data_IF_266992295033
#
_entry.id   IF_266992295033
#
_cell.length_a   1.000
_cell.length_b   1.000
_cell.length_c   1.000
_cell.angle_alpha   90.00
_cell.angle_beta   90.00
_cell.angle_gamma   90.00
#
_symmetry.space_group_name_H-M   'P 1'
#
loop_
_entity.id
_entity.type
_entity.pdbx_description
1 polymer ?
#
# COMPACT_ATOMS: atom_id res chain seq x y z
N UNK A 1 -10.53 -33.05 -2.53
CA UNK A 1 -11.69 -33.47 -2.11
C UNK A 1 -12.71 -33.14 -2.78
N UNK A 2 -12.61 -31.69 -1.93
CA UNK A 2 -14.33 -31.21 -1.59
C UNK A 2 -14.28 -30.49 -2.69
N UNK A 3 -13.36 -29.69 -3.38
CA UNK A 3 -13.73 -28.70 -4.55
C UNK A 3 -14.29 -29.47 -5.79
N UNK A 4 -13.57 -30.64 -6.32
CA UNK A 4 -14.38 -31.43 -7.27
C UNK A 4 -16.07 -31.50 -7.54
N UNK A 5 -16.46 -31.67 -6.09
CA UNK A 5 -17.95 -31.49 -6.42
C UNK A 5 -18.82 -30.73 -6.91
N UNK A 6 -18.11 -29.27 -6.62
CA UNK A 6 -18.52 -27.78 -6.27
C UNK A 6 -19.05 -27.64 -8.57
N UNK A 7 -20.01 -27.21 -8.45
CA UNK A 7 -20.10 -26.80 -9.46
C UNK A 7 -19.40 -25.87 -10.71
N UNK A 8 -19.09 -25.96 -11.39
CA UNK A 8 -18.45 -24.98 -12.33
C UNK A 8 -17.97 -23.10 -11.92
N UNK A 9 -19.54 -22.77 -12.08
CA UNK A 9 -19.82 -21.59 -11.39
C UNK A 9 -19.77 -21.14 -10.23
N UNK A 10 -19.87 -21.96 -9.54
CA UNK A 10 -19.40 -21.35 -7.85
C UNK A 10 -17.77 -21.83 -7.38
N UNK A 11 -17.42 -22.98 -8.49
CA UNK A 11 -15.81 -22.64 -8.09
C UNK A 11 -14.69 -21.24 -8.45
N UNK A 12 -15.68 -21.03 -9.66
CA UNK A 12 -15.07 -19.85 -10.41
C UNK A 12 -15.20 -18.55 -9.81
N UNK A 13 -16.68 -18.24 -9.24
CA UNK A 13 -17.33 -17.16 -8.16
C UNK A 13 -16.64 -16.96 -7.15
N UNK A 14 -15.99 -18.32 -6.53
CA UNK A 14 -15.46 -18.10 -4.98
C UNK A 14 -14.27 -17.71 -5.42
N UNK A 15 -13.17 -18.55 -6.41
CA UNK A 15 -11.76 -18.20 -6.93
C UNK A 15 -11.90 -16.35 -7.26
N UNK A 16 -12.68 -15.90 -7.76
CA UNK A 16 -12.80 -14.46 -8.41
C UNK A 16 -13.37 -13.73 -7.02
N UNK A 17 -14.34 -14.00 -6.46
CA UNK A 17 -14.52 -13.35 -5.44
C UNK A 17 -13.63 -13.05 -4.25
N UNK A 18 -12.60 -14.35 -3.69
CA UNK A 18 -11.17 -14.00 -2.78
C UNK A 18 -10.49 -12.95 -3.97
N UNK A 19 -10.36 -13.62 -5.19
CA UNK A 19 -9.05 -12.49 -5.64
C UNK A 19 -9.44 -10.96 -5.15
N UNK A 20 -11.12 -10.84 -5.75
CA UNK A 20 -11.15 -9.06 -5.60
C UNK A 20 -11.40 -8.92 -4.16
N UNK A 21 -11.79 -9.60 -3.29
CA UNK A 21 -11.74 -9.03 -1.71
C UNK A 21 -10.51 -8.76 -1.26
N UNK A 22 -9.64 -9.69 -1.61
CA UNK A 22 -8.07 -9.63 -1.40
C UNK A 22 -7.36 -8.44 -1.49
N UNK A 23 -7.89 -8.18 -3.47
CA UNK A 23 -7.46 -7.02 -4.14
C UNK A 23 -7.68 -5.60 -3.17
N UNK A 24 -9.12 -5.84 -3.01
CA UNK A 24 -9.62 -4.52 -2.48
C UNK A 24 -9.19 -4.28 -0.87
N UNK A 25 -9.28 -5.36 -0.30
CA UNK A 25 -8.63 -5.42 1.07
C UNK A 25 -7.19 -4.68 0.80
N UNK A 26 -6.18 -5.08 -0.36
CA UNK A 26 -5.00 -4.50 -0.27
C UNK A 26 -5.20 -3.43 -0.49
N UNK A 27 -5.71 -3.16 -1.52
CA UNK A 27 -5.95 -1.24 -2.08
C UNK A 27 -6.31 -0.66 -0.95
N UNK A 28 -7.51 -0.90 0.13
CA UNK A 28 -8.47 0.01 1.12
C UNK A 28 -6.95 0.22 2.20
N UNK A 29 -6.23 -1.29 2.50
CA UNK A 29 -5.35 -0.95 3.48
C UNK A 29 -3.68 0.26 3.15
N UNK A 30 -3.42 -0.19 1.72
CA UNK A 30 -2.75 1.03 1.20
C UNK A 30 -3.22 2.22 1.04
N UNK A 31 -4.62 2.80 0.69
CA UNK A 31 -4.94 4.06 1.15
C UNK A 31 -5.05 4.60 2.63
N UNK A 32 -5.39 3.84 3.11
CA UNK A 32 -5.07 3.91 4.80
C UNK A 32 -3.96 4.42 5.51
N UNK A 33 -2.98 3.43 4.82
CA UNK A 33 -1.63 3.96 5.54
C UNK A 33 -1.11 5.08 4.53
N UNK A 34 -1.08 5.52 3.45
CA UNK A 34 -1.24 6.47 2.61
C UNK A 34 -1.47 7.91 3.37
N UNK A 35 -3.22 8.18 3.11
CA UNK A 35 -3.44 8.87 4.26
C UNK A 35 -3.21 9.03 5.68
N UNK A 36 -2.97 8.39 6.02
CA UNK A 36 -2.56 8.31 7.85
C UNK A 36 -0.98 9.02 7.46
N UNK A 37 0.23 8.16 6.36
CA UNK A 37 1.03 9.25 6.39
C UNK A 37 1.23 10.76 6.01
N UNK A 38 0.08 11.02 5.22
CA UNK A 38 0.17 12.36 4.71
C UNK A 38 -0.26 13.26 5.59
N UNK A 39 -1.24 12.88 6.23
CA UNK A 39 -1.67 13.29 7.90
C UNK A 39 -0.59 13.72 9.06
N UNK A 40 0.01 12.74 9.12
CA UNK A 40 1.54 13.03 10.18
C UNK A 40 2.27 14.01 9.31
N UNK A 41 2.52 13.72 7.94
CA UNK A 41 3.23 14.44 7.77
C UNK A 41 2.70 16.44 7.54
N UNK A 42 1.55 16.39 7.36
CA UNK A 42 0.50 17.47 7.51
C UNK A 42 1.05 18.26 8.83
N UNK A 43 0.77 17.35 9.93
CA UNK A 43 0.95 17.59 11.38
C UNK A 43 2.23 18.59 11.45
N UNK A 44 2.98 17.63 10.92
CA UNK A 44 4.56 17.67 11.19
C UNK A 44 5.03 18.99 10.36
N UNK A 45 4.32 19.63 9.44
CA UNK A 45 4.73 20.56 8.92
C UNK A 45 3.88 22.01 9.25
N UNK A 46 2.89 22.13 10.08
CA UNK A 46 2.01 22.95 10.79
C UNK A 46 2.79 23.33 12.01
N UNK A 47 2.74 22.65 13.44
CA UNK A 47 2.72 22.77 14.38
C UNK A 47 4.54 22.89 15.08
N UNK A 48 5.12 21.56 14.68
CA UNK A 48 6.43 21.42 14.95
C UNK A 48 7.85 22.43 13.72
N UNK A 49 7.28 22.86 12.28
CA UNK A 49 7.66 23.19 11.51
C UNK A 49 7.58 24.83 11.96
N UNK A 50 6.31 24.90 12.12
CA UNK A 50 5.92 26.74 12.89
C UNK A 50 6.94 27.06 14.05
N UNK A 51 6.85 26.13 14.98
CA UNK A 51 7.49 26.59 16.13
C UNK A 51 9.17 26.51 15.75
N UNK A 52 9.89 25.67 15.07
CA UNK A 52 10.90 25.64 14.44
C UNK A 52 11.44 26.94 13.84
N UNK A 53 10.74 27.33 13.21
CA UNK A 53 10.41 28.69 12.49
C UNK A 53 10.69 30.04 13.05
N UNK A 54 9.62 30.09 14.03
CA UNK A 54 9.96 31.10 14.84
C UNK A 54 11.03 31.11 15.56
N UNK A 55 11.42 30.08 16.49
CA UNK A 55 12.74 30.22 17.47
C UNK A 55 13.71 30.12 16.43
N UNK A 56 13.79 29.79 15.30
CA UNK A 56 14.98 29.95 14.00
C UNK A 56 15.13 31.56 13.66
N UNK A 57 13.84 32.22 13.86
CA UNK A 57 13.82 34.16 13.73
C UNK A 57 13.99 34.40 14.55
N UNK A 58 13.70 34.04 15.73
CA UNK A 58 14.55 34.38 17.28
C UNK A 58 15.73 34.27 17.12
N UNK A 59 16.36 33.09 17.00
CA UNK A 59 17.66 32.90 17.06
C UNK A 59 18.37 34.26 16.35
N UNK A 60 18.16 34.54 15.01
CA UNK A 60 18.81 35.42 13.75
C UNK A 60 18.59 36.95 14.82
N UNK A 61 16.91 37.29 14.90
CA UNK A 61 17.00 38.34 15.32
C UNK A 61 18.20 38.61 16.56
N UNK A 62 17.79 37.26 17.68
CA UNK A 62 19.29 37.87 18.89
C UNK A 62 20.35 37.96 17.99
N UNK A 63 20.83 36.78 17.36
CA UNK A 63 22.51 36.55 17.25
C UNK A 63 22.79 38.66 16.50
N UNK A 64 21.75 38.58 15.39
CA UNK A 64 21.70 40.01 14.77
C UNK A 64 21.96 41.49 16.25
N UNK A 65 21.56 40.94 16.93
CA UNK A 65 20.82 42.16 18.10
C UNK A 65 22.21 41.71 18.86
N UNK A 66 23.23 41.03 19.11
CA UNK A 66 24.01 40.84 19.97
C UNK A 66 25.12 41.34 18.98
N UNK A 67 25.67 41.21 17.92
CA UNK A 67 26.69 41.48 16.73
C UNK A 67 26.13 43.26 16.98
N UNK A 68 25.35 43.92 16.56
CA UNK A 68 24.66 45.52 16.62
C UNK A 68 25.32 45.81 17.88
N UNK A 69 24.90 45.39 19.05
CA UNK A 69 25.22 46.12 20.04
C UNK A 69 26.90 45.76 20.71
N UNK A 70 27.50 45.37 19.75
CA UNK A 70 28.78 44.81 19.95
C UNK A 70 29.44 45.35 19.39
N UNK A 71 28.88 46.22 18.10
CA UNK A 71 29.56 47.15 17.11
C UNK A 71 29.50 48.14 17.93
N UNK A 72 28.21 48.91 17.91
CA UNK A 72 27.66 50.37 18.77
C UNK A 72 28.81 50.54 20.22
N UNK A 73 28.87 49.09 20.85
CA UNK A 73 29.50 49.18 22.13
C UNK A 73 31.07 49.65 21.83
N UNK A 74 31.82 48.83 20.82
CA UNK A 74 33.45 49.38 20.54
C UNK A 74 33.69 49.90 19.20
N UNK A 75 32.76 50.83 18.47
CA UNK A 75 33.07 51.74 17.14
C UNK A 75 33.83 53.16 17.63
N UNK A 76 34.53 53.51 17.01
CA UNK A 76 35.01 55.13 17.52
C UNK A 76 33.35 56.08 15.97
N UNK A 77 32.65 55.70 15.55
CA UNK A 77 31.63 56.12 15.21
C UNK A 77 30.38 56.66 16.36
N UNK A 78 29.98 57.76 17.08
CA UNK A 78 29.41 58.14 18.06
C UNK A 78 27.83 58.19 17.72
N UNK A 79 27.63 58.18 16.07
CA UNK A 79 26.26 58.11 15.66
C UNK A 79 25.89 56.91 15.67
N UNK A 80 25.94 55.94 15.44
CA UNK A 80 25.56 54.22 15.59
C UNK A 80 24.37 54.14 16.35
N UNK A 81 24.77 54.47 17.84
CA UNK A 81 23.52 54.18 18.76
C UNK A 81 21.84 55.17 18.08
N UNK A 82 22.13 56.14 17.47
CA UNK A 82 21.34 56.54 16.28
C UNK A 82 21.00 56.27 15.37
N UNK A 83 21.54 55.76 14.76
CA UNK A 83 21.49 55.00 13.41
C UNK A 83 20.62 54.08 13.55
N UNK A 84 20.79 52.90 14.57
CA UNK A 84 20.38 52.24 14.50
C UNK A 84 18.87 51.98 15.68
N UNK A 85 18.93 53.12 16.05
CA UNK A 85 17.81 53.24 17.07
C UNK A 85 16.25 52.74 16.72
N UNK A 86 16.07 53.04 15.26
CA UNK A 86 14.80 52.22 14.79
C UNK A 86 14.74 51.09 14.49
N UNK A 87 16.01 50.49 13.93
CA UNK A 87 15.97 48.76 13.94
C UNK A 87 16.29 48.29 15.03
N UNK A 88 16.57 48.90 16.05
CA UNK A 88 16.47 48.46 17.32
C UNK A 88 15.13 48.12 18.12
N UNK A 89 14.52 49.30 17.94
CA UNK A 89 13.14 49.46 18.30
C UNK A 89 12.02 48.59 17.71
N UNK A 90 12.16 48.19 16.33
CA UNK A 90 11.10 47.13 15.31
C UNK A 90 11.87 45.49 15.75
N UNK A 91 13.32 45.62 15.78
CA UNK A 91 13.77 44.53 16.31
C UNK A 91 13.20 43.92 17.68
N UNK A 92 12.79 44.65 18.90
CA UNK A 92 12.00 44.77 20.05
C UNK A 92 10.93 44.05 20.34
N UNK A 93 10.34 45.01 18.92
CA UNK A 93 8.78 44.69 18.94
C UNK A 93 8.15 43.27 18.08
N UNK A 94 9.04 43.17 17.01
CA UNK A 94 9.06 41.33 16.55
C UNK A 94 9.40 40.54 16.99
N UNK A 95 10.78 40.64 18.21
CA UNK A 95 10.74 39.42 19.03
C UNK A 95 9.74 39.61 20.21
N UNK A 96 9.40 40.33 20.16
CA UNK A 96 8.09 40.08 21.67
C UNK A 96 6.79 39.62 20.67
N UNK A 97 6.55 39.73 19.86
CA UNK A 97 5.79 39.15 19.16
C UNK A 97 5.85 37.62 18.35
N UNK A 98 6.83 37.52 18.04
CA UNK A 98 7.61 35.82 18.38
C UNK A 98 7.94 35.38 19.74
N UNK A 99 7.93 35.90 20.53
CA UNK A 99 7.80 35.08 22.12
C UNK A 99 6.48 34.79 22.15
N UNK A 100 5.45 35.45 22.49
CA UNK A 100 4.34 35.77 22.66
C UNK A 100 3.77 34.12 21.56
N UNK A 101 4.21 34.06 20.67
CA UNK A 101 3.67 33.37 19.51
C UNK A 101 4.28 31.90 19.80
N UNK A 102 5.54 31.36 20.38
CA UNK A 102 6.30 30.74 20.54
C UNK A 102 5.85 30.19 21.99
N UNK A 103 5.53 31.40 22.93
CA UNK A 103 5.14 29.79 24.25
C UNK A 103 3.83 29.66 24.32
N UNK A 104 2.72 29.96 23.07
CA UNK A 104 1.51 29.20 22.43
C UNK A 104 1.78 27.87 22.34
N UNK A 105 2.99 27.81 21.23
CA UNK A 105 3.06 26.31 20.99
C UNK A 105 3.51 25.74 21.32
N UNK A 106 4.56 26.25 22.20
CA UNK A 106 5.49 25.06 23.24
C UNK A 106 4.83 23.68 24.45
N UNK A 107 4.67 22.86 24.01
CA UNK A 107 3.85 21.65 24.66
C UNK A 107 4.83 21.02 25.55
N UNK A 108 5.80 20.35 25.53
CA UNK A 108 6.85 19.99 26.24
C UNK A 108 7.24 20.56 27.43
N UNK A 109 7.30 19.43 28.48
CA UNK A 109 8.22 19.93 30.03
C UNK A 109 9.04 21.03 29.58
N UNK A 110 9.85 20.15 28.80
CA UNK A 110 11.39 20.52 28.41
C UNK A 110 11.51 21.82 27.80
N UNK A 111 10.22 22.07 26.84
CA UNK A 111 10.51 22.97 25.96
C UNK A 111 9.92 24.58 26.82
N UNK A 112 8.86 24.62 27.69
CA UNK A 112 8.60 24.97 28.54
C UNK A 112 9.63 25.82 29.92
N UNK A 113 10.40 24.92 30.25
CA UNK A 113 11.55 25.17 31.05
C UNK A 113 12.59 25.69 30.71
N UNK A 114 13.08 25.09 29.08
CA UNK A 114 14.20 26.07 28.77
C UNK A 114 13.59 27.60 28.40
N UNK A 115 12.22 27.63 28.09
CA UNK A 115 11.34 28.67 27.47
C UNK A 115 11.99 30.01 28.78
N UNK A 116 11.63 28.96 29.70
CA UNK A 116 11.72 30.14 31.25
C UNK A 116 12.85 30.48 31.78
N UNK A 117 13.88 29.38 31.64
CA UNK A 117 15.29 30.02 31.76
C UNK A 117 15.74 31.03 30.49
N UNK A 118 15.71 30.99 29.43
CA UNK A 118 15.53 31.93 28.54
C UNK A 118 15.02 33.39 29.06
N UNK A 119 13.79 32.96 29.35
CA UNK A 119 13.17 34.65 29.88
C UNK A 119 13.88 35.50 31.18
N UNK A 120 14.74 34.24 31.87
CA UNK A 120 15.68 34.70 32.92
C UNK A 120 16.88 35.48 32.21
N UNK A 121 17.46 34.79 31.08
CA UNK A 121 18.65 35.30 30.51
C UNK A 121 18.26 36.22 30.03
N UNK A 122 17.12 36.67 29.50
CA UNK A 122 17.15 37.54 28.22
C UNK A 122 16.73 38.91 29.55
N UNK A 123 16.77 38.61 30.51
CA UNK A 123 16.02 39.83 31.56
C UNK A 123 17.56 40.76 32.09
N UNK A 124 18.54 39.41 32.17
CA UNK A 124 19.87 40.08 32.41
C UNK A 124 20.58 40.38 31.00
N UNK A 125 20.59 40.10 29.72
CA UNK A 125 21.26 40.27 28.69
C UNK A 125 20.29 42.03 28.47
N UNK A 126 19.17 41.84 27.97
CA UNK A 126 18.61 43.38 28.42
C UNK A 126 19.02 44.41 29.73
N UNK A 127 19.92 44.34 30.60
CA UNK A 127 19.38 45.09 31.02
C UNK A 127 21.25 45.33 31.22
N UNK A 128 22.09 44.53 30.79
CA UNK A 128 23.27 44.86 30.45
C UNK A 128 23.56 45.52 29.33
N UNK A 129 23.06 45.25 27.85
CA UNK A 129 22.31 45.76 26.56
C UNK A 129 22.14 47.56 26.98
N UNK A 130 21.71 47.78 28.45
CA UNK A 130 20.90 49.46 28.73
C UNK A 130 22.38 50.02 29.10
N UNK A 131 22.60 48.93 30.11
CA UNK A 131 24.05 49.78 30.89
C UNK A 131 25.17 50.17 29.60
N UNK A 132 25.60 49.58 28.71
CA UNK A 132 26.22 49.70 27.29
C UNK A 132 25.85 51.34 26.30
N UNK A 133 24.28 50.99 26.21
CA UNK A 133 23.63 52.22 25.18
C UNK A 133 24.04 53.41 26.13
N UNK A 134 23.32 53.93 27.25
CA UNK A 134 23.73 54.50 28.11
C UNK A 134 25.13 54.95 27.95
N UNK A 135 25.78 54.43 28.13
CA UNK A 135 27.45 54.54 28.37
C UNK A 135 27.58 55.33 26.89
N UNK A 136 27.15 54.55 25.99
CA UNK A 136 27.04 55.44 24.31
C UNK A 136 26.42 56.56 24.19
N UNK A 137 25.56 56.80 24.95
CA UNK A 137 24.57 57.56 24.49
C UNK A 137 25.12 59.31 25.37
N UNK A 138 25.85 58.90 26.34
CA UNK A 138 26.69 59.88 27.11
C UNK A 138 27.58 60.47 26.65
N UNK A 139 28.16 59.74 25.71
CA UNK A 139 29.42 59.86 25.29
C UNK A 139 31.12 59.02 26.30
N UNK A 140 30.62 58.61 26.92
CA UNK A 140 31.36 57.27 27.52
C UNK A 140 32.33 56.10 27.05
N UNK A 141 32.83 56.56 25.97
CA UNK A 141 32.94 55.67 25.19
C UNK A 141 34.01 54.43 26.03
N UNK A 142 35.00 54.89 26.91
CA UNK A 142 35.52 53.76 27.51
C UNK A 142 34.77 53.16 28.47
N UNK A 143 33.64 53.60 29.40
CA UNK A 143 32.71 52.89 30.01
C UNK A 143 31.73 52.15 29.07
N UNK A 144 31.44 52.65 27.99
CA UNK A 144 30.88 51.21 27.11
C UNK A 144 31.42 49.84 26.56
N UNK A 145 32.63 50.08 26.83
CA UNK A 145 33.76 49.25 26.21
C UNK A 145 34.20 48.16 27.71
N UNK A 146 33.83 48.83 28.58
CA UNK A 146 34.03 47.91 30.10
C UNK A 146 33.30 47.36 30.38
N UNK A 147 31.54 47.88 30.31
CA UNK A 147 30.26 47.43 30.79
C UNK A 147 30.02 46.40 29.29
N UNK A 148 30.95 46.53 27.89
CA UNK A 148 30.70 45.62 27.38
C UNK A 148 31.55 43.88 27.32
N UNK A 149 32.76 44.47 28.06
CA UNK A 149 33.19 42.88 28.48
C UNK A 149 32.88 42.47 29.64
N UNK A 150 32.48 43.41 30.79
CA UNK A 150 32.00 42.82 32.47
C UNK A 150 30.73 42.19 32.46
N UNK A 151 29.92 42.85 31.75
CA UNK A 151 28.76 42.50 31.98
C UNK A 151 27.25 41.76 30.40
N UNK A 152 27.63 42.78 29.46
CA UNK A 152 27.14 42.65 28.33
C UNK A 152 27.85 41.02 27.44
N UNK A 153 28.66 40.95 27.60
CA UNK A 153 29.89 39.75 26.56
C UNK A 153 29.33 37.97 27.34
N UNK A 154 29.27 38.29 28.44
CA UNK A 154 28.89 36.88 29.11
C UNK A 154 27.45 36.50 29.03
N UNK A 155 26.43 37.88 29.57
CA UNK A 155 25.22 38.36 29.17
C UNK A 155 24.21 37.69 27.65
N UNK A 156 25.13 38.34 26.93
CA UNK A 156 25.05 37.55 25.60
C UNK A 156 25.11 36.60 25.11
N UNK A 157 26.40 36.00 25.36
CA UNK A 157 26.71 34.61 25.66
C UNK A 157 25.53 33.43 25.92
N UNK A 158 25.50 33.34 26.90
CA UNK A 158 24.60 32.50 27.77
C UNK A 158 23.15 32.70 27.05
N UNK A 159 22.93 33.76 26.74
CA UNK A 159 21.11 34.14 26.44
C UNK A 159 21.18 33.36 24.40
N UNK A 160 22.41 33.96 23.88
CA UNK A 160 22.07 33.71 22.51
C UNK A 160 22.64 31.94 22.69
N UNK A 161 23.39 31.29 23.35
CA UNK A 161 23.68 29.82 23.25
C UNK A 161 22.40 29.34 24.33
N UNK A 162 21.36 29.57 24.83
CA UNK A 162 20.40 29.10 25.75
C UNK A 162 19.32 29.13 24.39
N UNK A 163 19.35 30.47 23.52
CA UNK A 163 17.81 30.66 22.44
C UNK A 163 18.46 29.43 21.04
N UNK A 164 19.42 29.45 21.58
CA UNK A 164 19.94 28.34 20.37
C UNK A 164 19.56 26.59 20.22
N UNK A 165 20.08 26.51 21.88
CA UNK A 165 19.62 24.80 22.31
C UNK A 165 18.04 24.66 21.84
N UNK A 166 17.53 25.85 22.37
CA UNK A 166 15.97 25.73 21.85
C UNK A 166 15.74 25.69 20.47
N UNK A 167 16.45 25.56 20.05
CA UNK A 167 16.67 26.05 18.32
C UNK A 167 16.77 24.23 17.91
N UNK A 168 17.92 23.88 18.49
CA UNK A 168 18.44 22.36 18.70
C UNK A 168 17.53 21.70 19.27
N UNK A 169 16.45 21.72 20.03
CA UNK A 169 15.55 20.91 20.68
C UNK A 169 14.46 20.47 19.18
N UNK A 170 14.15 21.86 19.25
CA UNK A 170 13.37 22.07 17.99
C UNK A 170 13.33 21.19 16.59
N UNK A 171 14.48 21.03 16.20
CA UNK A 171 15.38 20.62 14.88
C UNK A 171 15.08 18.92 15.50
N UNK A 172 15.32 18.95 16.39
CA UNK A 172 15.89 17.12 16.67
C UNK A 172 14.23 16.42 16.75
N UNK A 173 13.05 17.40 17.31
CA UNK A 173 11.85 16.73 17.72
C UNK A 173 11.30 16.80 15.92
N UNK A 174 11.66 18.01 15.03
CA UNK A 174 11.57 17.42 13.62
C UNK A 174 12.15 16.24 13.08
N UNK A 175 13.07 16.34 13.34
CA UNK A 175 14.09 14.83 12.61
C UNK A 175 13.82 13.64 13.32
N UNK A 176 13.16 13.55 14.43
CA UNK A 176 12.54 12.55 14.76
C UNK A 176 11.36 12.16 14.19
N UNK A 177 10.61 12.73 14.63
CA UNK A 177 9.25 13.30 13.59
C UNK A 177 9.84 12.44 12.53
N UNK A 178 10.49 13.11 11.24
CA UNK A 178 10.53 12.35 10.23
C UNK A 178 10.74 11.09 10.30
N UNK A 179 11.82 10.52 10.83
CA UNK A 179 12.53 9.15 11.41
C UNK A 179 10.81 8.06 11.39
N UNK A 180 10.05 8.61 12.84
CA UNK A 180 8.79 7.56 12.69
C UNK A 180 8.11 7.87 11.95
N UNK A 181 7.84 8.85 11.04
CA UNK A 181 7.40 8.39 9.67
C UNK A 181 7.48 7.83 8.70
N UNK A 182 9.00 7.97 8.54
CA UNK A 182 9.77 7.04 7.28
C UNK A 182 9.88 5.18 8.06
N UNK A 183 9.67 5.46 8.98
CA UNK A 183 9.68 3.60 9.86
C UNK A 183 8.23 3.64 9.86
N UNK A 184 7.38 3.97 9.64
CA UNK A 184 6.08 3.49 9.72
C UNK A 184 5.64 3.73 8.31
N UNK A 185 6.06 4.30 7.07
CA UNK A 185 5.63 3.78 5.72
C UNK A 185 6.15 2.74 5.70
N UNK A 186 8.28 2.33 6.05
CA UNK A 186 8.33 1.47 5.54
C UNK A 186 7.78 -0.32 6.12
N UNK A 187 7.10 0.10 7.47
CA UNK A 187 6.13 -0.91 7.80
C UNK A 187 4.99 -1.23 7.02
N UNK A 188 4.46 -0.31 6.88
CA UNK A 188 3.57 -0.16 5.74
C UNK A 188 3.55 -0.52 4.31
N UNK A 189 4.45 -0.50 3.66
CA UNK A 189 4.96 -0.64 2.54
C UNK A 189 5.51 -2.38 2.56
N UNK A 190 6.11 -2.45 3.55
CA UNK A 190 6.31 -4.13 3.40
C UNK A 190 5.34 -4.69 3.89
N UNK A 191 4.29 -4.69 4.84
CA UNK A 191 2.68 -5.20 4.51
C UNK A 191 2.27 -5.70 3.39
N UNK A 192 1.98 -4.09 2.60
CA UNK A 192 1.57 -3.97 1.54
C UNK A 192 2.26 -5.30 0.32
N UNK A 193 3.43 -4.83 0.36
CA UNK A 193 4.20 -5.66 -0.88
C UNK A 193 3.35 -7.61 -0.70
N UNK A 194 3.96 -7.98 1.23
CA UNK A 194 3.18 -9.04 1.69
C UNK A 194 2.19 -9.40 1.11
N UNK A 195 0.99 -8.76 1.32
CA UNK A 195 -0.36 -9.28 1.35
C UNK A 195 -0.40 -9.04 -0.50
N UNK A 196 0.18 -8.34 -1.53
CA UNK A 196 0.09 -8.40 -2.77
C UNK A 196 0.60 -9.62 -3.16
N UNK A 197 2.08 -10.05 -2.49
CA UNK A 197 2.59 -11.35 -3.24
C UNK A 197 1.59 -12.71 -2.56
N UNK A 198 0.91 -12.36 -1.31
CA UNK A 198 0.13 -13.37 -0.96
C UNK A 198 -1.16 -13.34 -1.57
N UNK A 199 -1.52 -12.67 -2.13
CA UNK A 199 -3.04 -12.38 -3.22
C UNK A 199 -2.73 -13.01 -4.35
N UNK A 200 -1.60 -12.92 -4.89
CA UNK A 200 -1.04 -13.04 -6.16
C UNK A 200 -0.89 -14.71 -6.73
N UNK A 201 0.00 -15.08 -5.24
CA UNK A 201 0.17 -16.43 -5.07
C UNK A 201 -1.16 -17.39 -4.85
N UNK A 202 -1.99 -16.66 -4.12
CA UNK A 202 -2.67 -17.74 -3.80
C UNK A 202 -3.77 -17.54 -5.04
N UNK A 203 -4.33 -16.24 -5.68
CA UNK A 203 -4.56 -16.09 -7.60
C UNK A 203 -3.98 -17.16 -8.40
N UNK A 204 -2.70 -17.51 -8.25
CA UNK A 204 -2.14 -18.62 -9.27
C UNK A 204 -2.26 -19.72 -8.66
N UNK A 205 -2.27 -20.07 -7.82
CA UNK A 205 -2.42 -21.55 -7.35
C UNK A 205 -4.28 -21.68 -7.85
N UNK A 206 -4.99 -21.19 -7.01
CA UNK A 206 -7.03 -21.32 -7.45
C UNK A 206 -6.94 -21.36 -9.27
N UNK A 207 -6.15 -20.37 -9.95
CA UNK A 207 -6.14 -20.48 -11.16
C UNK A 207 -5.62 -21.90 -12.16
N UNK A 208 -4.66 -22.53 -11.22
CA UNK A 208 -4.14 -23.60 -11.86
C UNK A 208 -4.83 -25.09 -11.34
N UNK A 209 -5.49 -24.69 -10.44
CA UNK A 209 -6.67 -25.42 -9.51
C UNK A 209 -7.81 -26.10 -10.73
N UNK A 210 -8.44 -24.40 -10.68
CA UNK A 210 -9.49 -24.72 -11.67
C UNK A 210 -9.45 -24.86 -12.99
N UNK A 211 -8.71 -24.73 -13.95
CA UNK A 211 -7.87 -24.71 -15.19
C UNK A 211 -7.66 -26.08 -15.24
N UNK A 212 -7.33 -26.92 -14.74
CA UNK A 212 -6.75 -28.16 -14.58
C UNK A 212 -8.36 -29.18 -14.40
N UNK A 213 -9.04 -28.58 -12.85
CA UNK A 213 -10.46 -29.06 -12.19
C UNK A 213 -11.50 -29.60 -13.78
N UNK A 214 -11.24 -27.99 -14.83
CA UNK A 214 -12.13 -28.04 -15.96
C UNK A 214 -11.47 -28.68 -17.35
N UNK A 215 -9.97 -28.54 -17.69
CA UNK A 215 -10.05 -29.04 -19.24
C UNK A 215 -9.50 -30.37 -18.52
N UNK A 216 -8.73 -31.18 -17.69
CA UNK A 216 -8.79 -32.62 -17.68
C UNK A 216 -10.32 -33.56 -17.76
N UNK A 217 -11.41 -33.05 -17.12
CA UNK A 217 -12.40 -33.78 -17.74
C UNK A 217 -13.15 -33.49 -18.84
N UNK A 218 -12.91 -32.43 -19.19
CA UNK A 218 -13.48 -32.52 -20.50
C UNK A 218 -12.75 -32.98 -21.37
N UNK A 219 -11.40 -33.04 -21.33
CA UNK A 219 -10.47 -33.89 -22.22
C UNK A 219 -11.04 -34.96 -22.29
N UNK A 220 -11.32 -35.97 -21.33
CA UNK A 220 -11.83 -37.18 -21.31
C UNK A 220 -13.34 -37.29 -22.05
N UNK A 221 -14.07 -36.21 -22.04
CA UNK A 221 -15.19 -36.59 -22.21
C UNK A 221 -15.27 -35.94 -24.03
N UNK A 222 -14.32 -35.69 -24.66
CA UNK A 222 -13.62 -35.56 -25.82
C UNK A 222 -13.42 -36.95 -26.33
N UNK A 223 -11.94 -37.56 -25.55
CA UNK A 223 -11.87 -38.76 -25.89
C UNK A 223 -13.37 -39.96 -25.87
N UNK A 224 -14.19 -39.63 -24.88
CA UNK A 224 -15.09 -40.40 -24.96
C UNK A 224 -16.20 -40.38 -26.57
N UNK A 225 -16.39 -39.38 -26.69
CA UNK A 225 -17.02 -38.62 -27.83
C UNK A 225 -16.14 -39.25 -29.46
N UNK A 226 -14.95 -39.63 -29.40
CA UNK A 226 -14.10 -39.62 -30.53
C UNK A 226 -14.73 -41.18 -30.87
N UNK A 227 -14.11 -42.40 -29.05
CA UNK A 227 -14.67 -43.58 -29.63
C UNK A 227 -15.92 -43.59 -29.70
N UNK A 228 -17.13 -43.24 -29.35
CA UNK A 228 -18.73 -43.15 -30.11
C UNK A 228 -18.24 -43.13 -31.46
N UNK A 229 -17.79 -42.14 -31.64
CA UNK A 229 -17.70 -41.14 -33.48
C UNK A 229 -17.06 -42.56 -34.28
N UNK A 230 -15.91 -43.34 -33.62
CA UNK A 230 -15.65 -44.03 -34.42
C UNK A 230 -16.09 -45.69 -34.43
N UNK A 231 -16.92 -45.85 -33.67
CA UNK A 231 -18.49 -47.13 -33.85
C UNK A 231 -17.66 -47.92 -32.41
N UNK A 232 -16.72 -47.49 -31.67
CA UNK A 232 -16.83 -48.35 -30.58
C UNK A 232 -16.88 -48.29 -29.36
N UNK A 233 -18.54 -49.01 -29.41
CA UNK A 233 -19.19 -48.91 -28.21
C UNK A 233 -19.40 -49.46 -26.71
N UNK A 234 -18.22 -50.10 -27.06
CA UNK A 234 -17.65 -51.38 -25.83
C UNK A 234 -17.23 -51.02 -24.44
N UNK A 235 -16.62 -49.54 -24.66
CA UNK A 235 -16.25 -48.90 -23.36
C UNK A 235 -17.34 -48.69 -22.41
N UNK A 236 -16.15 -49.03 -20.76
CA UNK A 236 -17.00 -48.46 -20.23
C UNK A 236 -16.14 -47.84 -19.30
N UNK A 237 -17.14 -46.35 -19.24
CA UNK A 237 -16.13 -44.91 -18.50
C UNK A 237 -16.12 -44.95 -17.27
N UNK A 238 -15.33 -44.26 -16.66
CA UNK A 238 -14.88 -44.23 -15.32
C UNK A 238 -15.42 -43.03 -14.03
N UNK A 239 -15.51 -43.12 -12.83
CA UNK A 239 -16.84 -42.33 -12.01
C UNK A 239 -16.59 -40.82 -12.30
N UNK A 240 -17.47 -40.53 -12.55
CA UNK A 240 -17.98 -38.69 -12.86
C UNK A 240 -17.50 -37.60 -11.82
N UNK A 241 -17.05 -37.19 -11.46
CA UNK A 241 -17.68 -35.56 -10.71
C UNK A 241 -19.15 -35.10 -10.79
N UNK A 242 -19.37 -34.85 -9.63
CA UNK A 242 -20.77 -34.49 -9.15
C UNK A 242 -20.84 -32.85 -9.50
N UNK A 243 -20.53 -32.48 -10.68
CA UNK A 243 -20.20 -31.33 -11.35
C UNK A 243 -20.89 -31.36 -12.59
N UNK A 244 -21.23 -30.16 -13.62
CA UNK A 244 -21.27 -30.08 -15.22
C UNK A 244 -20.97 -30.80 -15.87
N UNK A 245 -19.54 -31.13 -15.99
CA UNK A 245 -18.56 -32.00 -16.49
C UNK A 245 -19.30 -33.44 -16.29
N UNK A 246 -19.61 -34.00 -15.12
CA UNK A 246 -19.98 -35.11 -14.94
C UNK A 246 -21.44 -35.46 -15.28
N UNK A 247 -22.19 -34.13 -15.52
CA UNK A 247 -23.54 -34.53 -15.90
C UNK A 247 -23.26 -34.74 -17.01
N UNK A 248 -22.44 -33.80 -18.14
CA UNK A 248 -21.80 -34.19 -19.86
C UNK A 248 -21.45 -35.63 -19.90
N UNK A 249 -21.11 -35.75 -19.18
CA UNK A 249 -20.25 -37.17 -19.41
C UNK A 249 -21.62 -38.29 -18.72
N UNK A 250 -22.16 -37.92 -18.15
CA UNK A 250 -23.59 -39.07 -17.69
C UNK A 250 -24.38 -39.23 -19.15
N UNK A 251 -24.33 -37.86 -19.43
CA UNK A 251 -25.45 -37.60 -20.94
C UNK A 251 -24.68 -38.46 -21.79
N UNK A 252 -23.31 -38.26 -22.34
CA UNK A 252 -22.32 -39.00 -23.36
C UNK A 252 -22.41 -40.75 -23.32
N UNK A 253 -22.22 -41.33 -21.95
CA UNK A 253 -22.77 -42.74 -21.36
C UNK A 253 -24.40 -42.64 -21.76
N UNK A 254 -25.32 -42.60 -21.58
CA UNK A 254 -26.66 -42.42 -21.96
C UNK A 254 -26.65 -42.84 -23.22
N UNK A 255 -25.83 -41.43 -24.05
CA UNK A 255 -25.85 -41.68 -26.03
C UNK A 255 -25.52 -43.07 -26.07
N UNK A 256 -24.40 -43.55 -25.60
CA UNK A 256 -23.34 -44.26 -26.06
C UNK A 256 -24.04 -45.63 -25.82
N UNK A 257 -24.87 -45.99 -24.88
CA UNK A 257 -25.29 -47.12 -24.87
C UNK A 257 -27.12 -47.31 -25.35
N UNK A 258 -27.68 -46.45 -25.83
CA UNK A 258 -28.56 -46.02 -26.14
C UNK A 258 -28.44 -46.66 -28.07
N UNK A 259 -26.67 -45.92 -28.69
CA UNK A 259 -26.33 -46.21 -30.12
C UNK A 259 -26.07 -47.40 -29.66
N UNK A 260 -25.96 -48.03 -28.76
CA UNK A 260 -25.45 -49.93 -28.52
C UNK A 260 -26.38 -50.74 -28.70
N UNK A 261 -27.50 -49.86 -27.94
CA UNK A 261 -29.04 -50.75 -28.22
C UNK A 261 -29.52 -50.93 -29.49
N UNK A 262 -29.33 -49.71 -30.35
CA UNK A 262 -30.02 -49.78 -31.89
C UNK A 262 -29.06 -50.64 -32.96
N UNK A 263 -27.37 -50.22 -32.42
CA UNK A 263 -26.53 -51.57 -33.48
C UNK A 263 -27.15 -53.08 -33.34
N UNK A 264 -27.19 -53.28 -31.88
CA UNK A 264 -27.60 -54.56 -31.48
C UNK A 264 -29.01 -55.15 -32.27
N UNK A 265 -29.53 -54.18 -32.01
CA UNK A 265 -31.16 -54.07 -32.43
C UNK A 265 -30.75 -54.67 -34.37
N UNK A 266 -30.44 -53.60 -34.79
CA UNK A 266 -29.96 -53.51 -36.35
C UNK A 266 -29.03 -54.69 -36.68
N UNK A 267 -28.20 -54.97 -36.04
CA UNK A 267 -27.45 -56.62 -36.16
C UNK A 267 -28.26 -58.11 -36.19
N UNK A 268 -29.03 -57.86 -34.98
CA UNK A 268 -30.06 -59.25 -34.87
C UNK A 268 -31.68 -59.44 -36.02
N UNK A 269 -31.92 -57.94 -36.46
CA UNK A 269 -32.53 -57.87 -37.63
C UNK A 269 -31.79 -57.82 -38.98
N UNK A 270 -30.72 -58.08 -39.08
CA UNK A 270 -29.96 -58.48 -40.36
C UNK A 270 -29.72 -59.91 -40.24
N UNK A 271 -29.29 -60.72 -39.26
CA UNK A 271 -29.12 -62.09 -38.97
C UNK A 271 -30.50 -62.84 -39.19
N UNK A 272 -31.29 -62.28 -38.58
CA UNK A 272 -32.79 -62.60 -38.85
C UNK A 272 -32.78 -63.13 -40.21
N UNK A 273 -33.00 -61.31 -41.09
CA UNK A 273 -33.12 -61.95 -42.57
C UNK A 273 -32.35 -62.54 -43.50
N UNK A 274 -30.88 -62.76 -43.09
CA UNK A 274 -29.93 -63.64 -43.75
C UNK A 274 -30.63 -65.05 -43.35
N UNK A 275 -31.24 -65.35 -42.36
CA UNK A 275 -31.46 -67.13 -41.85
C UNK A 275 -32.56 -66.60 -42.96
N UNK A 276 -33.51 -65.77 -42.87
CA UNK A 276 -34.62 -66.10 -43.61
C UNK A 276 -34.62 -66.26 -45.20
N UNK A 277 -33.15 -65.22 -45.77
CA UNK A 277 -32.94 -65.50 -47.31
C UNK A 277 -32.26 -66.59 -47.66
N UNK A 278 -31.85 -67.25 -46.56
CA UNK A 278 -31.09 -68.65 -46.99
C UNK A 278 -32.15 -69.82 -47.11
N UNK A 279 -33.79 -69.43 -45.92
CA UNK A 279 -34.15 -70.58 -46.32
C UNK A 279 -35.24 -70.23 -47.31
N UNK A 280 -35.13 -69.24 -47.87
CA UNK A 280 -35.84 -68.96 -49.11
C UNK A 280 -35.29 -69.73 -50.23
N UNK A 281 -34.00 -69.16 -50.69
CA UNK A 281 -33.23 -69.87 -50.99
C UNK A 281 -33.20 -71.20 -51.64
N UNK A 282 -32.99 -71.95 -50.35
CA UNK A 282 -33.23 -73.34 -49.75
C UNK A 282 -34.41 -74.22 -50.53
N UNK A 283 -35.68 -73.45 -50.56
CA UNK A 283 -36.92 -73.02 -50.84
C UNK A 283 -37.11 -73.30 -52.32
N UNK A 284 -36.28 -72.51 -53.23
CA UNK A 284 -36.51 -71.71 -54.49
C UNK A 284 -35.58 -73.05 -55.45
N UNK A 285 -34.08 -74.15 -54.44
CA UNK A 285 -33.44 -74.65 -55.04
C UNK A 285 -34.15 -76.08 -55.32
N UNK A 286 -34.81 -76.31 -54.13
CA UNK A 286 -35.75 -77.84 -53.93
C UNK A 286 -36.91 -77.23 -55.19
N UNK A 287 -38.03 -76.01 -55.20
CA UNK A 287 -38.87 -76.16 -56.29
C UNK A 287 -38.19 -76.08 -57.52
N UNK A 288 -36.89 -75.73 -58.35
CA UNK A 288 -36.24 -75.86 -59.37
C UNK A 288 -36.29 -77.08 -59.43
N UNK A 289 -35.25 -78.03 -58.56
CA UNK A 289 -35.07 -79.37 -58.43
C UNK A 289 -36.10 -80.13 -58.76
N UNK A 290 -37.72 -79.64 -58.45
CA UNK A 290 -39.00 -80.33 -58.87
C UNK A 290 -39.62 -80.16 -60.03
N UNK A 291 -38.99 -78.93 -60.59
CA UNK A 291 -39.43 -77.98 -61.83
C UNK A 291 -38.79 -78.88 -62.88
N UNK A 292 -37.53 -79.04 -62.57
CA UNK A 292 -36.55 -79.55 -63.75
C UNK A 292 -37.20 -81.34 -63.47
N UNK A 293 -37.11 -81.96 -62.42
CA UNK A 293 -37.94 -83.20 -62.43
C UNK A 293 -39.16 -83.10 -63.26
N UNK A 294 -40.08 -82.35 -63.33
CA UNK A 294 -41.50 -82.45 -63.90
C UNK A 294 -41.26 -81.87 -65.64
N UNK A 295 -40.48 -80.99 -65.54
CA UNK A 295 -40.14 -81.14 -67.36
C UNK A 295 -39.43 -81.80 -67.93
N UNK A 296 -38.73 -82.68 -66.85
CA UNK A 296 -37.61 -84.21 -67.69
C UNK A 296 -38.74 -85.29 -68.37
N UNK A 297 -39.54 -85.26 -67.32
CA UNK A 297 -40.99 -86.39 -67.29
C UNK A 297 -41.59 -86.40 -68.47
#
# INVERSE_FOLDING_TARGET
>A
MVLKNLRIGSRLTLAFATILVLSLAGTAFALYTTRSSAEATHQMMQKPLAKERLVSDWYVMTYSAIARTSLIARSTDSTLSTVFAKPIKDSVTDTTAILKKVEVLLDSPEEKQTLQEILGLRKQYQAAKEVVMNARTAGDAAGAEQAYEAVFSPAATAYGARVLSLLHIQRKAIDQIALDIEAANERSTRLVILLTVLATALGSVAAVMITRSITRPLDSALDVARTVAAGNLGNTFATYPKDEVGDLMRALETMNGALARVVAEVQQGTTAISTASGEIAAGNLDLSSRTEQQASS
#
